data_IF_908737348876
#
_entry.id   IF_908737348876
#
_cell.length_a   1.000
_cell.length_b   1.000
_cell.length_c   1.000
_cell.angle_alpha   90.00
_cell.angle_beta   90.00
_cell.angle_gamma   90.00
#
_symmetry.space_group_name_H-M   'P 1'
#
loop_
_entity.id
_entity.type
_entity.pdbx_description
1 polymer ?
#
# COMPACT_ATOMS: atom_id res chain seq x y z
N UNK A 1 15.02 -31.21 -11.20
CA UNK A 1 14.11 -30.75 -11.71
C UNK A 1 14.85 -29.39 -11.44
N UNK A 2 15.65 -28.48 -12.81
CA UNK A 2 16.25 -27.16 -12.41
C UNK A 2 15.00 -26.58 -13.08
N UNK A 3 14.94 -25.56 -12.10
CA UNK A 3 13.90 -24.36 -11.93
C UNK A 3 14.48 -23.43 -13.33
N UNK A 4 13.53 -22.95 -13.94
CA UNK A 4 13.62 -22.80 -14.93
C UNK A 4 13.84 -20.76 -14.74
N UNK A 5 14.60 -19.83 -15.21
CA UNK A 5 14.75 -18.98 -14.78
C UNK A 5 13.77 -18.62 -15.66
N UNK A 6 12.22 -17.81 -15.37
CA UNK A 6 11.60 -17.42 -16.72
C UNK A 6 11.71 -15.58 -16.91
N UNK A 7 13.33 -15.45 -16.47
CA UNK A 7 13.29 -14.06 -16.59
C UNK A 7 13.43 -13.79 -18.80
N UNK A 8 12.34 -12.75 -18.99
CA UNK A 8 12.66 -12.54 -20.30
C UNK A 8 14.24 -11.87 -21.08
N UNK A 9 14.47 -12.33 -21.91
CA UNK A 9 15.86 -11.71 -22.46
C UNK A 9 16.00 -10.46 -23.14
N UNK A 10 14.88 -9.59 -22.98
CA UNK A 10 15.01 -8.74 -24.07
C UNK A 10 14.87 -7.32 -23.14
N UNK A 11 15.52 -6.28 -23.54
CA UNK A 11 15.29 -4.98 -22.69
C UNK A 11 13.70 -4.75 -22.54
N UNK A 12 13.84 -4.33 -21.11
CA UNK A 12 12.49 -3.91 -20.58
C UNK A 12 11.65 -3.00 -21.22
N UNK A 13 10.40 -2.67 -21.65
CA UNK A 13 10.07 -1.63 -22.30
C UNK A 13 9.98 -0.29 -20.91
N UNK A 14 10.57 0.77 -21.01
CA UNK A 14 10.85 2.10 -20.45
C UNK A 14 9.47 2.76 -20.62
N UNK A 15 8.39 2.76 -19.92
CA UNK A 15 7.03 3.81 -20.35
C UNK A 15 7.14 5.38 -19.53
N UNK A 16 7.90 5.73 -18.36
CA UNK A 16 8.22 6.60 -17.93
C UNK A 16 9.59 6.92 -18.33
N UNK A 17 9.88 8.41 -18.32
CA UNK A 17 11.47 9.02 -18.49
C UNK A 17 12.22 8.19 -16.79
N UNK A 18 11.29 8.30 -15.76
CA UNK A 18 12.04 7.59 -14.47
C UNK A 18 11.56 6.25 -14.41
N UNK A 19 12.84 5.55 -14.32
CA UNK A 19 12.81 4.18 -14.04
C UNK A 19 12.25 3.66 -13.02
N UNK A 20 11.99 4.39 -11.83
CA UNK A 20 11.41 3.88 -10.84
C UNK A 20 9.72 4.18 -10.67
N UNK A 21 9.26 5.12 -11.48
CA UNK A 21 7.73 5.27 -11.97
C UNK A 21 7.37 3.82 -12.59
N UNK A 22 7.94 3.49 -13.27
CA UNK A 22 8.21 2.14 -14.07
C UNK A 22 7.97 0.46 -13.22
N UNK A 23 8.83 0.95 -12.22
CA UNK A 23 8.84 -0.20 -11.46
C UNK A 23 7.63 0.02 -10.04
N UNK A 24 7.11 0.80 -9.67
CA UNK A 24 6.29 1.16 -8.97
C UNK A 24 4.94 0.95 -9.66
N UNK A 25 4.80 1.34 -11.25
CA UNK A 25 3.78 -0.04 -11.56
C UNK A 25 3.63 -0.85 -11.63
N UNK A 26 4.44 -1.28 -11.76
CA UNK A 26 4.62 -3.06 -11.99
C UNK A 26 4.56 -3.69 -10.78
N UNK A 27 4.82 -2.92 -9.68
CA UNK A 27 4.48 -3.45 -8.24
C UNK A 27 3.03 -3.10 -7.72
N UNK A 28 2.24 -1.94 -8.56
CA UNK A 28 1.13 -1.90 -8.27
C UNK A 28 0.30 -2.60 -9.26
N UNK A 29 0.34 -2.93 -10.26
CA UNK A 29 -0.48 -4.13 -11.18
C UNK A 29 -0.44 -5.46 -10.56
N UNK A 30 1.23 -5.87 -9.92
CA UNK A 30 1.03 -7.10 -9.27
C UNK A 30 -0.06 -7.21 -8.06
N UNK A 31 0.26 -6.17 -7.34
CA UNK A 31 -0.49 -5.91 -6.10
C UNK A 31 -2.32 -6.02 -6.43
N UNK A 32 -2.69 -5.50 -7.75
CA UNK A 32 -4.07 -5.31 -7.98
C UNK A 32 -4.45 -6.72 -8.65
N UNK A 33 -3.55 -7.50 -8.66
CA UNK A 33 -3.67 -9.01 -9.59
C UNK A 33 -4.49 -9.37 -8.03
N UNK A 34 -3.38 -9.20 -7.32
CA UNK A 34 -3.44 -10.66 -5.96
C UNK A 34 -4.69 -10.01 -5.10
N UNK A 35 -5.36 -8.55 -4.85
CA UNK A 35 -6.29 -8.19 -4.61
C UNK A 35 -7.50 -8.89 -5.43
N UNK A 36 -7.57 -9.13 -6.85
CA UNK A 36 -8.37 -9.21 -7.64
C UNK A 36 -8.79 -11.36 -7.13
N UNK A 37 -7.45 -12.00 -7.30
CA UNK A 37 -7.35 -13.05 -6.39
C UNK A 37 -7.99 -13.32 -5.00
N UNK A 38 -7.62 -12.38 -4.13
CA UNK A 38 -8.65 -12.45 -2.59
C UNK A 38 -9.97 -11.97 -2.67
N UNK A 39 -10.66 -10.94 -3.99
CA UNK A 39 -11.74 -10.70 -4.04
C UNK A 39 -12.75 -12.22 -4.38
N UNK A 40 -11.75 -13.14 -5.51
CA UNK A 40 -12.43 -14.44 -5.97
C UNK A 40 -12.44 -15.34 -4.57
N UNK A 41 -11.34 -15.63 -3.93
CA UNK A 41 -11.14 -16.20 -3.23
C UNK A 41 -11.96 -15.88 -1.82
N UNK A 42 -12.72 -14.97 -1.58
CA UNK A 42 -13.81 -14.17 -0.73
C UNK A 42 -15.50 -15.04 -1.27
N UNK A 43 -15.36 -14.88 -2.57
CA UNK A 43 -16.37 -15.38 -3.26
C UNK A 43 -16.75 -16.75 -3.24
N UNK A 44 -14.92 -17.43 -3.04
CA UNK A 44 -15.45 -19.00 -3.69
C UNK A 44 -15.77 -19.71 -2.01
N UNK A 45 -15.22 -18.30 -0.69
CA UNK A 45 -15.64 -19.24 0.29
C UNK A 45 -17.49 -19.03 0.47
N UNK A 46 -17.84 -17.72 0.22
CA UNK A 46 -19.12 -17.60 0.35
C UNK A 46 -20.52 -18.63 -0.95
N UNK A 47 -19.71 -19.32 -1.73
CA UNK A 47 -20.22 -20.07 -2.53
C UNK A 47 -20.10 -21.63 -1.52
N UNK A 48 -19.24 -21.86 -0.63
CA UNK A 48 -18.57 -23.11 -0.55
C UNK A 48 -19.85 -23.41 1.05
N UNK A 49 -19.68 -22.08 1.88
CA UNK A 49 -20.87 -21.99 2.44
C UNK A 49 -22.03 -21.97 2.42
N UNK A 50 -22.80 -21.38 1.45
CA UNK A 50 -23.56 -21.45 0.96
C UNK A 50 -24.20 -23.38 0.75
N UNK A 51 -23.56 -23.68 -0.19
CA UNK A 51 -23.41 -25.67 -0.37
C UNK A 51 -23.54 -26.27 1.39
N UNK A 52 -22.89 -25.61 1.89
CA UNK A 52 -22.84 -26.02 3.57
C UNK A 52 -23.86 -25.53 3.86
N UNK A 53 -25.40 -24.87 3.20
CA UNK A 53 -26.71 -24.22 4.56
C UNK A 53 -26.19 -22.52 5.03
N UNK A 54 -24.78 -22.21 4.85
CA UNK A 54 -25.01 -20.87 5.33
C UNK A 54 -24.94 -19.77 4.51
N UNK A 55 -25.63 -19.10 4.21
CA UNK A 55 -25.99 -17.59 3.37
C UNK A 55 -24.75 -16.66 3.84
N UNK A 56 -23.80 -17.31 3.92
CA UNK A 56 -22.81 -15.71 4.26
C UNK A 56 -22.71 -14.52 2.91
N UNK A 57 -23.75 -14.43 2.11
CA UNK A 57 -23.73 -13.56 1.27
C UNK A 57 -24.78 -12.46 1.53
N UNK A 58 -25.82 -12.81 1.74
CA UNK A 58 -26.85 -12.09 3.03
C UNK A 58 -26.78 -12.02 3.68
N UNK A 59 -25.78 -12.85 4.82
CA UNK A 59 -25.43 -11.98 6.08
C UNK A 59 -24.37 -11.00 6.39
N UNK A 60 -23.71 -10.71 5.24
CA UNK A 60 -22.93 -9.83 5.01
C UNK A 60 -23.29 -8.68 4.47
N UNK A 61 -24.51 -8.95 3.24
CA UNK A 61 -25.51 -7.76 3.19
C UNK A 61 -26.25 -7.00 3.77
N UNK A 62 -26.40 -7.76 5.02
CA UNK A 62 -27.59 -7.47 6.25
C UNK A 62 -26.48 -6.67 7.41
N UNK A 63 -25.28 -6.83 7.48
CA UNK A 63 -24.40 -7.03 8.39
C UNK A 63 -24.43 -5.57 8.92
N UNK A 64 -25.07 -5.41 10.06
CA UNK A 64 -24.87 -4.14 11.24
C UNK A 64 -23.98 -4.42 11.95
N UNK A 65 -23.21 -3.37 11.93
CA UNK A 65 -22.08 -3.25 12.97
C UNK A 65 -22.26 -2.96 14.36
N UNK A 66 -21.61 -3.36 15.26
CA UNK A 66 -22.32 -2.83 16.74
C UNK A 66 -20.88 -1.79 16.68
N UNK A 67 -20.91 -0.79 17.64
CA UNK A 67 -19.66 0.42 17.97
C UNK A 67 -18.55 -0.20 18.12
N UNK A 68 -18.67 -1.10 18.91
CA UNK A 68 -17.44 -1.86 19.13
C UNK A 68 -16.44 -2.62 17.83
N UNK A 69 -17.35 -3.21 16.85
CA UNK A 69 -16.94 -3.53 15.46
C UNK A 69 -16.27 -1.92 14.94
N UNK A 70 -16.89 -1.08 14.56
CA UNK A 70 -16.74 0.03 14.01
C UNK A 70 -15.73 0.77 14.37
N UNK A 71 -15.38 0.62 16.29
CA UNK A 71 -13.94 1.00 16.27
C UNK A 71 -12.40 0.51 16.18
N UNK A 72 -12.81 -1.40 15.79
CA UNK A 72 -11.84 -1.79 15.62
C UNK A 72 -12.10 -2.18 14.34
N UNK A 73 -13.00 -1.19 13.54
CA UNK A 73 -12.10 -1.20 12.02
C UNK A 73 -11.09 -0.01 11.77
N UNK A 74 -11.66 0.82 12.46
CA UNK A 74 -11.21 2.38 12.12
C UNK A 74 -9.76 2.33 12.99
N UNK A 75 -9.74 1.66 13.94
CA UNK A 75 -7.93 1.65 14.77
C UNK A 75 -7.27 0.58 13.13
N UNK A 76 -7.57 -0.47 12.48
CA UNK A 76 -6.70 -0.87 11.98
C UNK A 76 -6.85 -0.14 10.49
N UNK A 77 -7.77 0.58 10.17
CA UNK A 77 -7.35 1.56 9.34
C UNK A 77 -6.44 2.54 9.32
N UNK A 78 -6.63 3.34 10.24
CA UNK A 78 -5.55 4.02 11.36
C UNK A 78 -3.98 3.64 11.00
N UNK A 79 -3.51 2.45 11.90
CA UNK A 79 -2.76 1.61 11.82
C UNK A 79 -2.22 1.76 9.83
N UNK A 80 -3.15 1.58 9.56
CA UNK A 80 -3.02 1.09 7.84
C UNK A 80 -2.17 2.57 7.29
N UNK A 81 -3.16 3.65 7.69
CA UNK A 81 -3.00 4.54 6.67
C UNK A 81 -1.38 5.34 7.58
N UNK A 82 -1.55 4.74 8.13
CA UNK A 82 0.36 5.41 9.58
C UNK A 82 1.10 4.48 8.83
N UNK A 83 1.43 3.38 8.60
CA UNK A 83 2.26 2.59 7.96
C UNK A 83 2.35 2.88 6.48
N UNK A 84 1.48 3.53 5.87
CA UNK A 84 1.95 3.75 4.52
C UNK A 84 2.12 4.85 4.10
N UNK A 85 1.56 6.02 5.03
CA UNK A 85 2.67 7.38 5.13
C UNK A 85 3.45 7.58 5.80
N UNK A 86 3.71 6.80 6.73
CA UNK A 86 5.26 7.14 7.39
C UNK A 86 6.49 7.84 6.84
N UNK A 87 6.92 7.58 5.56
CA UNK A 87 7.96 7.99 4.77
C UNK A 87 7.57 9.69 4.64
N UNK A 88 6.28 9.72 3.99
CA UNK A 88 5.97 10.98 3.51
C UNK A 88 5.87 11.99 5.06
N UNK A 89 5.18 11.12 5.77
CA UNK A 89 5.16 12.25 7.06
C UNK A 89 6.25 12.96 7.93
N UNK A 90 7.75 11.70 7.60
CA UNK A 90 8.96 11.92 7.92
C UNK A 90 9.67 12.97 7.26
N UNK A 91 9.31 12.98 5.83
CA UNK A 91 10.10 13.55 4.96
C UNK A 91 9.45 15.30 5.31
N UNK A 92 8.13 14.89 5.35
CA UNK A 92 7.28 16.80 5.72
C UNK A 92 7.99 16.54 7.22
N UNK A 93 7.95 16.76 7.81
CA UNK A 93 8.67 16.74 9.18
C UNK A 93 10.01 17.42 9.33
N UNK A 94 10.78 16.55 8.58
CA UNK A 94 12.31 17.11 8.49
C UNK A 94 12.42 17.77 7.89
N UNK A 95 11.60 18.32 6.45
CA UNK A 95 11.20 19.88 5.88
C UNK A 95 11.16 20.57 6.49
N UNK A 96 10.20 20.71 7.61
CA UNK A 96 9.47 21.97 8.37
C UNK A 96 10.50 22.45 9.61
N UNK A 97 11.70 21.34 9.56
CA UNK A 97 11.96 21.30 10.79
C UNK A 97 13.83 22.38 10.11
N UNK A 98 13.69 22.23 8.90
CA UNK A 98 14.92 22.71 8.12
C UNK A 98 14.21 24.24 7.78
N UNK A 99 12.86 24.54 7.70
CA UNK A 99 12.22 25.99 7.71
C UNK A 99 12.57 26.50 9.04
N UNK A 100 13.51 26.37 10.01
CA UNK A 100 13.17 26.97 11.23
C UNK A 100 14.64 28.00 11.05
N UNK A 101 14.76 29.08 11.40
CA UNK A 101 15.57 30.38 11.43
C UNK A 101 16.85 29.39 11.98
N UNK A 102 17.22 28.52 12.90
CA UNK A 102 18.32 27.71 13.06
C UNK A 102 18.79 27.19 12.11
N UNK A 103 18.06 25.96 11.49
CA UNK A 103 18.30 25.57 9.95
C UNK A 103 18.70 26.33 8.82
N UNK A 104 17.65 27.40 8.93
CA UNK A 104 18.48 28.06 7.93
C UNK A 104 19.92 28.97 8.08
N UNK A 105 20.05 29.40 8.97
CA UNK A 105 21.45 29.89 9.75
C UNK A 105 22.43 28.75 9.58
N UNK A 106 22.03 27.17 10.16
CA UNK A 106 23.32 26.20 9.51
C UNK A 106 23.62 26.52 8.01
N UNK A 107 22.48 26.26 6.94
CA UNK A 107 22.68 25.93 5.75
C UNK A 107 23.64 27.12 5.31
N UNK A 108 23.77 28.31 5.79
CA UNK A 108 24.06 29.64 5.23
C UNK A 108 25.79 29.51 5.75
N UNK A 109 26.00 28.80 6.91
CA UNK A 109 27.18 28.61 7.68
C UNK A 109 28.26 27.55 6.99
N UNK A 110 27.27 26.59 6.65
CA UNK A 110 27.70 25.37 5.84
C UNK A 110 28.36 26.05 4.02
N UNK A 111 26.88 26.56 3.23
CA UNK A 111 27.84 27.60 2.16
C UNK A 111 28.49 28.06 2.16
N UNK A 112 28.69 29.38 3.29
CA UNK A 112 30.02 30.04 3.74
C UNK A 112 31.43 29.46 3.82
N UNK A 113 32.04 28.18 4.16
CA UNK A 113 32.68 27.18 4.62
C UNK A 113 33.28 26.34 3.22
N UNK A 114 32.38 26.28 2.04
CA UNK A 114 32.68 25.87 0.87
C UNK A 114 32.97 26.71 -0.34
#
# INVERSE_FOLDING_TARGET
MKAMNRNSKGKRPQFYDNNAHDQMMSMIMVLASEVSVLADHIDSIERVAAANGLDLAGGVAKLQLDQPALEAREARRQQMLERLFYLMRKEAAEATAHETAEGYSAVIDEIAVA
#
